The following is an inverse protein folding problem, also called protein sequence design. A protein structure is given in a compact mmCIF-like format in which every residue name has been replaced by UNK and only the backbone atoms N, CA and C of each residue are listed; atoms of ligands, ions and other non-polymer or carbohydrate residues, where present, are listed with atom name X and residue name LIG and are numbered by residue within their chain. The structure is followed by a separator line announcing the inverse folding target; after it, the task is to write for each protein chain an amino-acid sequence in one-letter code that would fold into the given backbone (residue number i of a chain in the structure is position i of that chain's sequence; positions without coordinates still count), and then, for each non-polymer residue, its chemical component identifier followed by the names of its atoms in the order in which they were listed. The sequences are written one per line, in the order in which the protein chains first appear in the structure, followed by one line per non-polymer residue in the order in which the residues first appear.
data_IF_093263032541
#
_entry.id   IF_093263032541
#
_cell.length_a   1.000
_cell.length_b   1.000
_cell.length_c   1.000
_cell.angle_alpha   90.00
_cell.angle_beta   90.00
_cell.angle_gamma   90.00
#
_symmetry.space_group_name_H-M   'P 1'
#
loop_
_entity.id
_entity.type
_entity.pdbx_description
1 polymer ?
#
# COMPACT_ATOMS: atom_id res chain seq x y z
N UNK A 1 14.08 -16.14 -20.04
CA UNK A 1 13.40 -14.91 -20.29
C UNK A 1 14.15 -13.94 -19.68
N UNK A 2 15.15 -13.37 -20.03
CA UNK A 2 15.18 -12.06 -19.34
C UNK A 2 14.19 -10.95 -18.89
N UNK A 3 13.58 -10.92 -17.67
CA UNK A 3 12.72 -9.79 -17.39
C UNK A 3 13.67 -8.47 -17.98
N UNK A 4 12.57 -7.86 -19.33
CA UNK A 4 12.98 -6.78 -19.62
C UNK A 4 13.34 -5.22 -18.41
N UNK A 5 14.12 -4.64 -19.61
CA UNK A 5 15.62 -3.55 -18.64
C UNK A 5 14.95 -2.84 -18.34
N UNK A 6 14.25 -2.57 -17.04
CA UNK A 6 13.67 -1.36 -16.70
C UNK A 6 14.00 0.04 -16.77
N UNK A 7 13.13 0.83 -17.62
CA UNK A 7 13.37 1.90 -18.30
C UNK A 7 13.04 3.14 -16.97
N UNK A 8 13.96 3.57 -16.20
CA UNK A 8 13.23 4.64 -15.47
C UNK A 8 13.34 6.10 -16.06
N UNK A 9 12.11 6.26 -17.35
CA UNK A 9 11.94 7.66 -17.33
C UNK A 9 11.58 8.78 -16.42
N UNK A 10 11.03 8.20 -15.32
CA UNK A 10 10.08 9.15 -14.50
C UNK A 10 10.87 9.24 -12.87
N UNK A 11 10.73 10.45 -12.57
CA UNK A 11 10.76 9.86 -11.09
C UNK A 11 10.54 9.56 -10.48
N UNK A 12 10.92 8.40 -9.26
CA UNK A 12 10.68 7.24 -8.90
C UNK A 12 9.97 7.56 -7.59
N UNK A 13 9.15 7.06 -6.70
CA UNK A 13 8.49 7.89 -5.50
C UNK A 13 8.16 6.20 -4.61
N UNK A 14 8.34 5.80 -3.65
CA UNK A 14 7.92 4.63 -3.00
C UNK A 14 6.93 5.05 -1.83
N UNK A 15 5.86 4.64 -1.90
CA UNK A 15 4.77 5.23 -1.30
C UNK A 15 3.77 3.87 -0.71
N UNK A 16 2.64 4.01 -0.05
CA UNK A 16 2.45 2.45 0.74
C UNK A 16 0.77 2.94 1.39
N UNK A 17 0.39 2.05 1.65
CA UNK A 17 -1.13 2.29 2.17
C UNK A 17 -0.66 1.77 3.73
N UNK A 18 -1.49 2.30 4.78
CA UNK A 18 -1.30 2.33 5.89
C UNK A 18 -2.63 2.62 6.73
N UNK A 19 -3.05 2.37 8.13
CA UNK A 19 -4.69 2.34 8.01
C UNK A 19 -4.88 1.36 9.37
N UNK A 20 -5.77 1.25 10.31
CA UNK A 20 -6.28 0.40 10.83
C UNK A 20 -6.95 -0.91 9.64
N UNK A 21 -7.35 -2.24 10.46
CA UNK A 21 -8.08 -3.26 9.76
C UNK A 21 -8.96 -3.04 9.26
N UNK A 22 -10.00 -3.55 8.21
CA UNK A 22 -11.60 -3.44 7.43
C UNK A 22 -11.40 -2.12 6.86
N UNK A 23 -10.36 -0.77 7.35
CA UNK A 23 -10.45 0.28 6.49
C UNK A 23 -9.97 0.38 4.58
N UNK A 24 -9.94 -0.79 4.43
CA UNK A 24 -10.24 -1.10 2.95
C UNK A 24 -8.49 -0.70 1.98
N UNK A 25 -7.58 -0.66 2.77
CA UNK A 25 -6.35 -0.54 2.43
C UNK A 25 -6.30 -1.31 1.20
N UNK A 26 -6.18 -2.60 0.77
CA UNK A 26 -6.28 -3.37 -0.26
C UNK A 26 -7.17 -3.43 -1.59
N UNK A 27 -8.30 -2.65 -0.70
CA UNK A 27 -9.39 -2.71 -2.36
C UNK A 27 -8.63 -1.21 -2.65
N UNK A 28 -8.39 -0.43 -1.73
CA UNK A 28 -7.90 0.96 -2.15
C UNK A 28 -6.32 0.91 -3.39
N UNK A 29 -5.71 -0.35 -3.37
CA UNK A 29 -4.50 -0.25 -3.55
C UNK A 29 -5.22 -0.91 -4.88
N UNK A 30 -5.55 -1.74 -5.35
CA UNK A 30 -6.76 -2.71 -5.99
C UNK A 30 -7.14 -1.67 -6.96
N UNK A 31 -8.28 -0.51 -6.71
CA UNK A 31 -8.65 0.45 -7.15
C UNK A 31 -7.84 1.41 -7.94
N UNK A 32 -6.81 1.64 -7.62
CA UNK A 32 -5.38 2.57 -7.83
C UNK A 32 -5.33 1.67 -9.20
N UNK A 33 -4.66 0.63 -8.94
CA UNK A 33 -4.52 0.17 -10.27
C UNK A 33 -5.19 0.03 -11.46
N UNK A 34 -6.32 -0.02 -11.04
CA UNK A 34 -7.31 -0.02 -11.89
C UNK A 34 -7.41 1.07 -12.88
N UNK A 35 -7.89 1.96 -12.03
CA UNK A 35 -7.59 3.62 -12.91
C UNK A 35 -6.84 4.09 -13.32
N UNK A 36 -5.96 3.55 -13.02
CA UNK A 36 -4.04 4.04 -13.87
C UNK A 36 -3.99 3.19 -15.01
N UNK A 37 -4.16 2.11 -15.18
CA UNK A 37 -4.43 1.36 -16.04
C UNK A 37 -5.54 1.61 -17.37
N UNK A 38 -6.33 2.18 -16.95
CA UNK A 38 -7.24 2.49 -17.84
C UNK A 38 -6.57 3.76 -18.92
N UNK A 39 -5.83 4.43 -18.26
CA UNK A 39 -4.92 4.98 -19.20
C UNK A 39 -3.69 4.78 -19.73
N UNK A 40 -3.14 3.56 -19.40
CA UNK A 40 -2.27 2.87 -19.39
C UNK A 40 -0.80 2.41 -18.66
N UNK A 41 -1.25 3.18 -17.21
CA UNK A 41 -0.26 4.01 -16.17
C UNK A 41 0.01 2.39 -15.29
N UNK A 42 -0.80 1.57 -15.27
CA UNK A 42 -0.63 0.31 -14.77
C UNK A 42 -0.96 -0.79 -15.00
N UNK A 43 -0.72 -2.05 -14.84
CA UNK A 43 -1.56 -3.56 -14.85
C UNK A 43 -2.60 -3.23 -13.82
N UNK A 44 -3.42 -3.83 -14.06
CA UNK A 44 -4.64 -3.81 -13.14
C UNK A 44 -4.30 -5.31 -12.07
N UNK A 45 -4.33 -4.66 -11.13
CA UNK A 45 -3.87 -5.85 -10.05
C UNK A 45 -4.94 -5.92 -9.24
N UNK A 46 -5.88 -7.53 -9.43
CA UNK A 46 -6.87 -7.33 -8.36
C UNK A 46 -6.87 -7.51 -6.98
N UNK A 47 -8.04 -7.62 -5.68
CA UNK A 47 -7.93 -7.58 -4.95
C UNK A 47 -7.16 -8.73 -4.19
N UNK A 48 -7.71 -9.73 -5.04
CA UNK A 48 -7.27 -11.49 -4.84
C UNK A 48 -6.08 -11.54 -5.35
N UNK A 49 -5.22 -11.28 -6.24
CA UNK A 49 -4.03 -10.90 -6.68
C UNK A 49 -2.85 -10.75 -5.45
N UNK A 50 -3.22 -9.16 -4.86
CA UNK A 50 -2.51 -8.80 -4.00
C UNK A 50 -2.54 -9.36 -2.23
N UNK A 51 -3.81 -9.79 -1.76
CA UNK A 51 -3.50 -10.67 -1.04
C UNK A 51 -3.54 -12.33 -1.33
N UNK A 52 -2.75 -12.61 -1.93
CA UNK A 52 -2.37 -13.90 -2.58
C UNK A 52 -2.19 -15.41 -1.75
N UNK A 53 -1.65 -15.06 -0.30
CA UNK A 53 -1.42 -16.08 0.40
C UNK A 53 -2.71 -16.68 1.01
N UNK A 54 -2.91 -17.66 0.85
CA UNK A 54 -4.25 -18.82 0.63
C UNK A 54 -4.23 -18.13 2.18
N UNK A 55 -3.40 -18.11 3.47
CA UNK A 55 -4.11 -17.63 4.83
C UNK A 55 -4.84 -16.24 5.17
N UNK A 56 -4.16 -15.61 3.83
CA UNK A 56 -4.85 -14.20 3.88
C UNK A 56 -6.31 -14.20 3.52
N UNK A 57 -5.96 -15.01 2.22
CA UNK A 57 -7.32 -14.98 1.82
C UNK A 57 -8.68 -15.95 2.71
N UNK A 58 -7.89 -16.71 3.77
CA UNK A 58 -9.01 -17.19 4.20
C UNK A 58 -9.37 -16.64 5.59
N UNK A 59 -8.48 -15.60 6.43
CA UNK A 59 -8.41 -15.19 7.18
C UNK A 59 -9.03 -13.05 6.76
N UNK A 60 -9.24 -13.00 5.57
CA UNK A 60 -9.41 -11.85 5.24
C UNK A 60 -9.20 -10.46 5.81
N UNK A 61 -7.57 -10.82 6.04
CA UNK A 61 -6.94 -9.79 6.20
C UNK A 61 -5.39 -9.75 5.61
N UNK A 62 -4.64 -8.68 5.31
CA UNK A 62 -3.55 -8.76 4.63
C UNK A 62 -2.56 -8.75 5.75
N UNK A 63 -1.58 -10.32 5.58
CA UNK A 63 -0.60 -10.71 6.72
C UNK A 63 0.84 -9.84 6.30
N UNK A 64 1.01 -10.23 4.99
CA UNK A 64 2.31 -9.65 4.38
C UNK A 64 2.40 -8.34 3.14
N UNK A 65 3.44 -7.68 3.50
CA UNK A 65 3.45 -6.43 3.03
C UNK A 65 3.49 -6.75 0.97
N UNK A 66 2.47 -6.64 0.46
CA UNK A 66 1.86 -6.16 -0.96
C UNK A 66 2.88 -5.62 -1.70
N UNK A 67 3.29 -5.55 -3.19
CA UNK A 67 4.28 -4.75 -3.94
C UNK A 67 3.38 -4.46 -4.76
N UNK A 68 2.83 -3.51 -5.45
CA UNK A 68 2.38 -3.24 -6.83
C UNK A 68 3.13 -1.89 -7.30
N UNK A 69 3.08 -1.76 -8.29
CA UNK A 69 3.63 -0.72 -9.31
C UNK A 69 2.53 -0.26 -10.34
N UNK A 70 2.80 1.26 -10.27
CA UNK A 70 1.89 1.85 -11.09
C UNK A 70 2.73 3.34 -11.92
N UNK A 71 2.16 4.28 -12.31
CA UNK A 71 3.05 5.48 -12.81
C UNK A 71 1.09 6.17 -13.38
N UNK A 72 2.01 7.68 -13.35
CA UNK A 72 0.91 8.72 -13.59
C UNK A 72 2.21 9.35 -14.68
N UNK A 73 1.44 10.24 -15.20
CA UNK A 73 2.14 11.26 -16.18
C UNK A 73 2.89 11.98 -15.65
N UNK A 74 3.54 12.47 -14.61
CA UNK A 74 4.44 13.17 -13.56
C UNK A 74 5.41 11.80 -12.74
N UNK A 75 5.34 10.24 -12.21
CA UNK A 75 5.84 10.26 -11.65
C UNK A 75 5.98 8.26 -11.86
N UNK A 76 6.68 7.73 -11.37
CA UNK A 76 6.38 6.54 -11.17
C UNK A 76 6.34 5.96 -9.83
N UNK A 77 4.91 4.85 -9.17
CA UNK A 77 5.34 4.55 -8.11
C UNK A 77 5.53 3.15 -7.59
N UNK A 78 6.30 3.34 -6.68
CA UNK A 78 6.31 1.62 -5.95
C UNK A 78 5.67 1.95 -4.82
N UNK A 79 4.25 0.72 -4.47
CA UNK A 79 3.58 1.06 -3.55
C UNK A 79 3.18 -0.48 -2.89
N UNK A 80 3.85 -0.29 -1.46
CA UNK A 80 3.63 -1.25 -0.29
C UNK A 80 2.39 -1.17 0.09
N UNK A 81 1.45 -2.19 0.12
CA UNK A 81 0.60 -2.25 0.94
C UNK A 81 0.65 -3.23 1.53
N UNK A 82 -0.02 -2.14 3.31
CA UNK A 82 0.83 -2.58 4.33
C UNK A 82 -0.36 -3.26 5.35
N UNK A 83 -0.11 -4.41 6.30
CA UNK A 83 -1.35 -5.01 7.22
C UNK A 83 -1.47 -3.87 7.94
N UNK A 84 -2.97 -3.94 8.56
CA UNK A 84 -3.55 -2.98 9.58
C UNK A 84 -4.12 -3.57 10.92
N UNK A 85 -3.37 -5.12 11.17
CA UNK A 85 -4.01 -5.62 12.22
C UNK A 85 -2.98 -5.59 13.41
N UNK A 86 -3.20 -5.55 14.59
CA UNK A 86 -2.26 -5.37 15.84
C UNK A 86 -1.26 -6.43 15.54
N UNK A 87 -1.24 -7.61 15.40
CA UNK A 87 -0.87 -9.07 15.66
C UNK A 87 0.22 -8.83 14.20
N UNK A 88 0.23 -8.05 13.31
CA UNK A 88 0.97 -8.01 12.07
C UNK A 88 1.99 -6.30 11.74
N UNK A 89 1.74 -6.03 13.12
CA UNK A 89 2.41 -4.11 12.77
C UNK A 89 3.94 -4.22 12.69
N UNK A 90 4.72 -5.35 12.84
CA UNK A 90 5.76 -6.08 12.36
C UNK A 90 6.24 -5.23 11.18
N UNK A 91 4.97 -6.38 10.12
CA UNK A 91 5.26 -6.23 8.94
C UNK A 91 5.05 -4.94 8.13
N UNK A 92 4.24 -4.31 8.80
CA UNK A 92 3.78 -2.65 8.59
C UNK A 92 5.30 -1.54 8.71
N UNK A 93 6.26 -1.97 9.67
CA UNK A 93 7.15 -1.22 9.85
C UNK A 93 8.10 -1.62 9.16
N UNK A 94 8.06 -2.55 8.58
CA UNK A 94 9.31 -3.03 7.44
C UNK A 94 9.18 -2.52 6.52
N UNK A 95 7.82 -2.42 6.20
CA UNK A 95 7.09 -1.87 4.96
C UNK A 95 7.27 -0.10 4.74
N UNK A 96 6.84 0.58 6.00
CA UNK A 96 6.90 2.06 5.80
C UNK A 96 8.10 2.32 6.13
N UNK A 97 9.11 1.82 6.56
CA UNK A 97 10.23 1.90 6.80
C UNK A 97 11.12 2.23 5.27
N UNK A 98 10.52 2.24 4.06
CA UNK A 98 10.65 2.29 2.86
C UNK A 98 10.46 3.57 2.21
N UNK A 99 8.99 4.08 2.71
CA UNK A 99 8.30 4.75 2.32
C UNK A 99 8.73 6.22 2.07
N UNK A 100 8.48 6.80 1.07
CA UNK A 100 9.18 8.57 0.46
C UNK A 100 7.82 9.28 1.41
N UNK A 101 6.41 8.64 1.45
CA UNK A 101 5.21 9.16 1.72
C UNK A 101 4.24 7.99 2.01
N UNK A 102 2.77 8.27 2.72
CA UNK A 102 2.63 7.21 3.00
C UNK A 102 0.60 7.43 2.94
N UNK A 103 -0.13 6.65 2.83
CA UNK A 103 -1.89 7.29 2.60
C UNK A 103 -1.96 6.31 3.39
N UNK A 104 -2.53 7.09 4.51
CA UNK A 104 -3.42 6.81 5.59
C UNK A 104 -5.01 6.49 5.12
N UNK A 105 -5.95 5.60 5.12
CA UNK A 105 -6.80 4.79 5.06
C UNK A 105 -7.81 4.70 6.03
N UNK A 106 -8.75 5.39 6.33
CA UNK A 106 -9.72 5.98 7.02
C UNK A 106 -10.88 5.82 6.86
N UNK A 107 -11.93 5.06 7.26
CA UNK A 107 -13.21 4.39 6.98
C UNK A 107 -13.98 5.16 7.37
N UNK A 108 -14.92 5.69 6.70
CA UNK A 108 -15.66 7.03 7.13
C UNK A 108 -16.95 6.80 8.19
N UNK A 109 -17.06 5.43 8.13
CA UNK A 109 -17.74 4.81 9.21
C UNK A 109 -17.57 4.59 10.88
N UNK A 110 -16.48 4.38 10.78
CA UNK A 110 -15.24 4.01 11.66
C UNK A 110 -14.81 4.94 12.48
N UNK A 111 -14.46 5.94 11.51
CA UNK A 111 -13.18 6.88 11.94
C UNK A 111 -12.01 6.57 12.17
N UNK A 112 -11.13 7.26 13.33
CA UNK A 112 -9.93 6.87 13.97
C UNK A 112 -9.71 5.78 14.67
N UNK A 113 -9.38 5.02 14.55
CA UNK A 113 -9.09 3.92 15.45
C UNK A 113 -7.93 3.61 16.14
N UNK A 114 -7.52 2.81 16.80
CA UNK A 114 -6.17 2.39 18.05
C UNK A 114 -5.28 2.55 16.67
N UNK A 115 -5.28 1.58 15.85
CA UNK A 115 -4.06 1.62 15.11
C UNK A 115 -3.83 2.43 13.93
N UNK A 116 -4.81 3.16 13.60
CA UNK A 116 -5.11 4.75 13.01
C UNK A 116 -3.44 5.53 13.68
N UNK A 117 -3.98 5.65 15.21
CA UNK A 117 -2.97 6.47 15.62
C UNK A 117 -1.52 5.60 15.62
N UNK A 118 -1.46 4.47 16.13
CA UNK A 118 -0.39 3.41 16.44
C UNK A 118 0.36 3.72 14.64
N UNK A 119 -0.27 3.59 13.91
CA UNK A 119 0.47 3.40 11.99
C UNK A 119 0.72 4.87 12.24
N UNK A 120 0.06 5.90 12.66
CA UNK A 120 0.62 7.66 12.43
C UNK A 120 2.06 7.52 13.21
N UNK A 121 1.97 7.26 14.14
CA UNK A 121 3.42 7.34 15.16
C UNK A 121 4.01 6.33 14.68
N UNK A 122 4.18 5.15 14.27
CA UNK A 122 5.38 4.41 13.52
C UNK A 122 6.08 5.06 12.55
N UNK A 123 4.91 5.16 11.26
CA UNK A 123 5.27 6.04 10.32
C UNK A 123 6.14 7.13 10.70
N UNK A 124 5.99 7.88 11.83
CA UNK A 124 6.64 8.94 12.25
C UNK A 124 8.35 8.56 12.54
N UNK A 125 8.12 7.44 13.46
CA UNK A 125 9.55 6.93 14.02
C UNK A 125 10.56 6.33 12.84
N UNK A 126 9.91 5.54 11.81
CA UNK A 126 10.61 5.00 10.92
C UNK A 126 11.38 5.86 10.06
N UNK A 127 10.80 7.43 9.95
CA UNK A 127 11.40 8.77 8.94
C UNK A 127 9.92 8.78 7.83
N UNK A 128 9.09 8.64 7.87
CA UNK A 128 7.65 8.48 6.23
C UNK A 128 8.24 10.07 6.75
N UNK A 129 8.14 10.76 5.72
CA UNK A 129 8.36 12.39 5.51
C UNK A 129 7.02 12.91 5.73
N UNK A 130 6.00 12.27 4.94
CA UNK A 130 4.56 13.10 4.66
C UNK A 130 3.51 11.93 4.87
N UNK A 131 2.58 12.40 4.87
CA UNK A 131 1.04 11.29 5.26
C UNK A 131 0.19 12.21 4.00
N UNK A 132 -0.64 11.67 3.26
CA UNK A 132 -2.04 11.78 2.56
C UNK A 132 -2.93 10.73 3.75
N UNK A 133 -4.26 11.91 3.25
CA UNK A 133 -5.19 10.75 4.12
C UNK A 133 -6.62 10.81 2.91
#
# INVERSE_FOLDING_TARGET
MGKEKFSRTKPHCNIGTIGHVDHGKTSLTAAITKVLAETGGATFTAYDQIDKAPEEKARGITISTAHVEYETTNRHYAHVDCPGHADYVKNMITGAAQMDGAILVVSAADGPMPQTREHILLARQVGVPALVV
#
